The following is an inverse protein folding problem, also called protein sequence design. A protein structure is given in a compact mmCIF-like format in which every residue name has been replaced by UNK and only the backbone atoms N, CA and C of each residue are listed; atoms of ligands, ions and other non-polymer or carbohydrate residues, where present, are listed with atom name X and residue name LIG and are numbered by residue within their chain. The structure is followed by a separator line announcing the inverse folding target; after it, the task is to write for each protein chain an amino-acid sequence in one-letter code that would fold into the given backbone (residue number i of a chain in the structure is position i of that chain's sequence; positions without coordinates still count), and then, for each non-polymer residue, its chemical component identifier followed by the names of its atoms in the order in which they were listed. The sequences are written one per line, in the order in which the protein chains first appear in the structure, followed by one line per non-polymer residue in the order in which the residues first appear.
data_IF_460227724856
#
_entry.id   IF_460227724856
#
_cell.length_a   1.000
_cell.length_b   1.000
_cell.length_c   1.000
_cell.angle_alpha   90.00
_cell.angle_beta   90.00
_cell.angle_gamma   90.00
#
_symmetry.space_group_name_H-M   'P 1'
#
loop_
_entity.id
_entity.type
_entity.pdbx_description
1 polymer ?
#
# COMPACT_ATOMS: atom_id res chain seq x y z
N UNK A 1 -27.70 -10.19 1.83
CA UNK A 1 -27.05 -10.12 3.17
C UNK A 1 -26.61 -8.63 2.51
N UNK A 2 -27.41 -7.67 3.77
CA UNK A 2 -26.92 -5.97 3.11
C UNK A 2 -25.53 -5.91 4.04
N UNK A 3 -25.19 -4.46 3.37
CA UNK A 3 -23.60 -4.18 3.61
C UNK A 3 -23.31 -4.68 5.46
N UNK A 4 -24.43 -3.54 5.94
CA UNK A 4 -24.22 -3.76 8.29
C UNK A 4 -23.95 -5.69 8.21
N UNK A 5 -24.75 -6.67 7.40
CA UNK A 5 -24.58 -7.47 7.74
C UNK A 5 -23.09 -8.44 7.68
N UNK A 6 -22.97 -8.32 6.05
CA UNK A 6 -21.72 -8.71 5.71
C UNK A 6 -20.35 -8.23 6.66
N UNK A 7 -20.47 -6.64 6.87
CA UNK A 7 -19.37 -6.01 7.98
C UNK A 7 -19.51 -6.60 9.35
N UNK A 8 -20.43 -6.87 10.00
CA UNK A 8 -21.02 -7.40 11.43
C UNK A 8 -19.88 -8.89 11.43
N UNK A 9 -20.70 -9.95 10.34
CA UNK A 9 -19.58 -10.65 10.15
C UNK A 9 -18.19 -10.87 10.16
N UNK A 10 -17.64 -9.49 9.67
CA UNK A 10 -16.22 -10.10 9.23
C UNK A 10 -15.95 -8.80 11.04
N UNK A 11 -16.29 -8.58 11.86
CA UNK A 11 -15.98 -8.08 12.74
C UNK A 11 -16.12 -9.17 13.70
N UNK A 12 -17.20 -9.91 13.89
CA UNK A 12 -17.93 -10.66 14.42
C UNK A 12 -18.28 -10.39 15.97
N UNK A 13 -18.77 -8.97 16.47
CA UNK A 13 -20.10 -8.12 17.06
C UNK A 13 -20.24 -7.02 16.21
N UNK A 14 -21.13 -6.23 16.63
CA UNK A 14 -22.12 -4.98 16.75
C UNK A 14 -21.23 -3.90 16.04
N UNK A 15 -21.66 -3.26 15.06
CA UNK A 15 -20.47 -2.49 14.93
C UNK A 15 -20.30 -1.60 15.78
N UNK A 16 -20.95 -1.23 16.27
CA UNK A 16 -21.19 -0.08 17.72
C UNK A 16 -20.15 -0.04 18.57
N UNK A 17 -20.04 -1.64 18.86
CA UNK A 17 -19.06 -1.68 19.90
C UNK A 17 -17.29 -2.15 19.40
N UNK A 18 -17.15 -1.67 17.70
CA UNK A 18 -15.96 -1.87 17.34
C UNK A 18 -15.81 -0.66 17.61
N UNK A 19 -13.95 -0.68 17.75
CA UNK A 19 -13.01 0.74 17.71
C UNK A 19 -13.13 0.77 15.88
N UNK A 20 -12.53 1.83 15.77
CA UNK A 20 -12.13 2.32 14.21
C UNK A 20 -11.02 1.72 13.92
N UNK A 21 -9.71 0.82 14.49
CA UNK A 21 -9.51 -0.21 13.96
C UNK A 21 -9.85 -1.13 13.34
N UNK A 22 -10.69 -1.61 14.02
CA UNK A 22 -11.51 -3.24 13.83
C UNK A 22 -11.97 -2.98 12.98
N UNK A 23 -12.51 -1.93 12.29
CA UNK A 23 -13.99 -1.46 11.42
C UNK A 23 -12.80 -1.42 10.37
N UNK A 24 -12.12 -0.86 10.41
CA UNK A 24 -10.86 -0.37 9.43
C UNK A 24 -10.16 -1.78 9.07
N UNK A 25 -9.91 -3.07 9.59
CA UNK A 25 -9.83 -4.57 9.30
C UNK A 25 -10.91 -4.96 8.45
N UNK A 26 -11.91 -4.85 8.69
CA UNK A 26 -13.07 -5.26 8.44
C UNK A 26 -13.66 -4.68 7.35
N UNK A 27 -13.50 -3.40 6.68
CA UNK A 27 -13.62 -2.71 5.56
C UNK A 27 -12.26 -3.09 4.70
N UNK A 28 -11.42 -3.30 4.88
CA UNK A 28 -10.19 -3.65 4.61
C UNK A 28 -10.32 -5.23 3.78
N UNK A 29 -10.84 -5.82 4.57
CA UNK A 29 -10.97 -7.27 4.24
C UNK A 29 -12.37 -7.56 2.88
N UNK A 30 -13.16 -6.91 3.55
CA UNK A 30 -14.64 -6.65 2.57
C UNK A 30 -13.58 -6.28 0.88
N UNK A 31 -13.07 -4.94 1.26
CA UNK A 31 -12.53 -4.28 -0.41
C UNK A 31 -12.05 -5.74 -0.74
N UNK A 32 -10.94 -6.23 0.01
CA UNK A 32 -10.05 -7.16 -0.57
C UNK A 32 -10.81 -8.32 -1.47
N UNK A 33 -11.93 -9.06 -0.82
CA UNK A 33 -13.05 -10.01 -1.46
C UNK A 33 -14.05 -9.17 -2.79
N UNK A 34 -14.41 -7.99 -2.41
CA UNK A 34 -14.75 -7.43 -3.62
C UNK A 34 -13.94 -7.62 -4.80
N UNK A 35 -12.70 -6.74 -4.30
CA UNK A 35 -11.57 -6.61 -5.47
C UNK A 35 -11.41 -8.52 -5.98
N UNK A 36 -10.68 -9.17 -5.74
CA UNK A 36 -10.72 -9.93 -6.03
C UNK A 36 -12.01 -10.86 -6.75
N UNK A 37 -13.40 -10.59 -6.70
CA UNK A 37 -14.29 -10.93 -7.73
C UNK A 37 -14.36 -10.25 -9.09
N UNK A 38 -12.95 -9.05 -9.08
CA UNK A 38 -12.96 -8.39 -10.11
C UNK A 38 -11.89 -7.86 -11.36
N UNK A 39 -11.07 -9.65 -10.82
CA UNK A 39 -9.95 -9.90 -11.65
C UNK A 39 -10.66 -10.39 -12.74
N UNK A 40 -9.90 -10.42 -13.89
CA UNK A 40 -10.39 -10.87 -14.91
C UNK A 40 -9.40 -11.83 -15.77
N UNK A 41 -9.37 -12.62 -16.60
CA UNK A 41 -8.55 -13.36 -17.28
C UNK A 41 -7.95 -12.54 -17.95
N UNK A 42 -6.52 -12.44 -18.81
CA UNK A 42 -5.92 -11.80 -19.78
C UNK A 42 -6.02 -12.84 -21.10
N UNK A 43 -6.52 -11.99 -22.18
CA UNK A 43 -7.02 -13.16 -23.33
C UNK A 43 -6.17 -12.19 -24.12
N UNK A 44 -5.14 -11.68 -24.46
CA UNK A 44 -3.89 -10.71 -25.02
C UNK A 44 -2.96 -10.89 -24.57
N UNK A 45 -2.52 -9.47 -25.35
CA UNK A 45 -1.26 -8.29 -24.33
C UNK A 45 -1.75 -7.93 -23.39
N UNK A 46 -0.77 -8.11 -22.43
CA UNK A 46 -0.92 -7.39 -20.66
C UNK A 46 0.57 -6.08 -20.69
N UNK A 47 0.13 -5.08 -20.23
CA UNK A 47 1.11 -4.11 -20.27
C UNK A 47 1.59 -4.57 -18.75
N UNK A 48 2.95 -4.02 -18.54
CA UNK A 48 3.86 -4.37 -17.76
C UNK A 48 4.37 -2.85 -16.77
N UNK A 49 4.04 -2.14 -16.63
CA UNK A 49 4.42 -0.71 -15.57
C UNK A 49 5.54 -1.22 -14.97
N UNK A 50 6.61 -0.55 -15.13
CA UNK A 50 8.16 -1.08 -14.08
C UNK A 50 8.41 0.31 -14.02
N UNK A 51 8.10 1.05 -12.64
CA UNK A 51 8.73 2.02 -11.83
C UNK A 51 9.57 1.50 -10.35
N UNK A 52 10.40 2.59 -10.16
CA UNK A 52 11.05 2.39 -8.88
C UNK A 52 9.95 3.37 -7.74
N UNK A 53 8.92 3.97 -8.07
CA UNK A 53 7.57 4.23 -7.26
C UNK A 53 6.85 4.16 -7.63
N UNK A 54 5.70 4.18 -6.93
CA UNK A 54 4.26 4.22 -6.77
C UNK A 54 3.92 5.08 -5.55
N UNK A 55 3.28 6.10 -5.92
CA UNK A 55 2.53 6.99 -5.14
C UNK A 55 1.26 6.74 -4.75
N UNK A 56 0.91 5.41 -4.58
CA UNK A 56 -0.40 5.48 -4.84
C UNK A 56 -1.45 6.04 -3.45
N UNK A 57 -1.20 6.24 -2.35
CA UNK A 57 -1.84 7.17 -1.23
C UNK A 57 -2.38 6.19 -0.27
N UNK A 58 -3.17 6.35 0.63
CA UNK A 58 -4.61 5.85 0.73
C UNK A 58 -5.14 5.13 0.27
N UNK A 59 -5.64 3.90 0.69
CA UNK A 59 -6.55 2.78 -0.36
C UNK A 59 -7.66 2.77 -0.21
N UNK A 60 -8.18 2.63 1.47
CA UNK A 60 -9.52 3.00 1.39
C UNK A 60 -10.83 3.12 1.33
N UNK A 61 -10.54 4.14 1.05
CA UNK A 61 -11.88 5.59 0.31
C UNK A 61 -11.69 5.11 -1.26
N UNK A 62 -10.12 5.38 -1.90
CA UNK A 62 -10.32 4.92 -3.56
C UNK A 62 -10.97 3.75 -3.37
N UNK A 63 -10.68 1.99 -2.90
CA UNK A 63 -11.11 1.53 -2.85
C UNK A 63 -13.00 1.11 -3.08
N UNK A 64 -13.18 1.75 -1.99
CA UNK A 64 -14.97 1.75 -1.94
C UNK A 64 -15.31 2.48 -2.86
N UNK A 65 -15.09 3.61 -3.26
CA UNK A 65 -15.47 4.27 -4.34
C UNK A 65 -15.47 3.45 -5.76
N UNK A 66 -14.50 3.61 -6.02
CA UNK A 66 -14.24 2.97 -7.28
C UNK A 66 -14.97 0.90 -7.04
N UNK A 67 -15.21 0.80 -6.20
CA UNK A 67 -16.32 -0.33 -5.70
C UNK A 67 -17.95 -0.31 -6.11
N UNK A 68 -18.00 1.18 -6.09
CA UNK A 68 -19.54 1.74 -5.54
C UNK A 68 -19.65 1.09 -4.33
N UNK A 69 -19.25 1.09 -3.16
CA UNK A 69 -19.83 0.95 -1.87
C UNK A 69 -19.56 1.86 -0.86
N UNK A 70 -18.57 3.29 -1.36
CA UNK A 70 -18.56 4.27 -0.43
C UNK A 70 -19.70 4.70 0.18
N UNK A 71 -20.60 5.10 -0.50
CA UNK A 71 -21.68 6.02 0.38
C UNK A 71 -22.66 4.84 0.96
N UNK A 72 -22.69 3.62 0.79
CA UNK A 72 -22.84 2.53 1.59
C UNK A 72 -22.55 2.18 3.29
N UNK A 73 -21.08 2.15 2.91
CA UNK A 73 -20.15 1.95 4.18
C UNK A 73 -20.48 3.35 4.88
N UNK A 74 -20.44 4.32 4.36
CA UNK A 74 -20.47 5.28 5.46
C UNK A 74 -21.71 5.80 6.04
N UNK A 75 -23.02 5.44 5.03
CA UNK A 75 -24.49 5.31 5.80
C UNK A 75 -24.64 4.08 6.89
N UNK A 76 -23.79 3.32 6.82
CA UNK A 76 -23.83 2.19 7.43
C UNK A 76 -23.34 2.44 8.50
N UNK A 77 -22.21 2.95 9.03
CA UNK A 77 -21.17 3.87 9.91
C UNK A 77 -22.06 4.51 10.65
N UNK A 78 -22.76 5.42 9.81
CA UNK A 78 -22.94 6.51 10.53
C UNK A 78 -24.65 6.28 11.18
N UNK A 79 -25.56 5.28 11.04
CA UNK A 79 -26.36 4.71 11.65
C UNK A 79 -26.29 3.96 13.18
N UNK A 80 -25.00 3.85 13.48
CA UNK A 80 -24.67 3.47 14.17
C UNK A 80 -23.19 4.39 15.31
N UNK A 81 -23.32 4.99 14.42
CA UNK A 81 -22.85 6.36 15.35
C UNK A 81 -21.03 6.89 14.76
N UNK A 82 -20.74 5.52 14.14
CA UNK A 82 -19.33 6.05 13.46
C UNK A 82 -18.87 6.54 12.30
N UNK A 83 -17.85 7.38 12.29
CA UNK A 83 -17.43 8.19 11.06
C UNK A 83 -16.70 7.41 10.52
N UNK A 84 -16.72 7.39 8.65
CA UNK A 84 -16.31 6.42 7.88
C UNK A 84 -14.46 7.37 7.98
N UNK A 85 -14.85 8.59 8.01
CA UNK A 85 -13.26 9.65 7.57
C UNK A 85 -11.92 9.01 9.13
N UNK A 86 -13.12 9.06 10.24
CA UNK A 86 -11.95 8.76 11.62
C UNK A 86 -11.37 7.14 11.70
N UNK A 87 -12.64 6.40 10.99
CA UNK A 87 -11.51 5.26 10.31
C UNK A 87 -10.71 5.16 9.04
N UNK A 88 -10.90 5.82 8.19
CA UNK A 88 -9.70 6.24 7.34
C UNK A 88 -8.36 6.95 7.85
N UNK A 89 -8.45 7.93 9.50
CA UNK A 89 -7.25 8.23 9.31
C UNK A 89 -5.84 7.03 10.02
N UNK A 90 -7.03 5.96 10.34
CA UNK A 90 -6.30 4.42 11.40
C UNK A 90 -5.43 3.63 9.98
N UNK A 91 -5.56 4.43 8.95
CA UNK A 91 -5.41 3.55 7.83
C UNK A 91 -3.57 4.46 7.50
N UNK A 92 -2.30 3.52 7.65
CA UNK A 92 -1.07 3.84 7.40
C UNK A 92 -1.24 3.84 5.99
N UNK A 93 -0.91 4.90 5.29
CA UNK A 93 -0.68 5.92 3.98
C UNK A 93 0.94 4.94 3.65
N UNK A 94 0.52 3.45 2.35
CA UNK A 94 1.64 3.26 1.66
C UNK A 94 2.88 4.22 1.54
N UNK A 95 4.56 3.90 1.82
CA UNK A 95 5.04 4.89 1.70
C UNK A 95 6.33 4.53 0.18
N UNK A 96 5.38 3.88 -0.81
CA UNK A 96 6.04 3.61 -1.94
C UNK A 96 6.33 4.79 -3.08
N UNK A 97 6.14 5.31 -3.21
CA UNK A 97 6.22 7.03 -3.78
C UNK A 97 6.62 8.26 -3.38
N UNK A 98 6.86 9.09 -3.32
CA UNK A 98 7.27 10.41 -3.17
C UNK A 98 6.78 11.93 -3.86
N UNK A 99 7.39 11.23 -5.38
CA UNK A 99 7.11 12.78 -6.14
C UNK A 99 6.04 12.09 -7.13
N UNK A 100 6.28 13.17 -8.16
CA UNK A 100 5.40 12.78 -9.65
C UNK A 100 5.75 11.47 -10.61
N UNK A 101 7.03 11.05 -10.52
CA UNK A 101 6.98 9.96 -11.38
C UNK A 101 6.60 8.62 -10.16
N UNK A 102 6.39 9.10 -9.16
CA UNK A 102 5.37 7.65 -8.34
C UNK A 102 3.79 7.98 -8.61
N UNK A 103 3.32 9.06 -8.48
CA UNK A 103 2.11 9.55 -8.49
C UNK A 103 1.76 9.41 -10.18
N UNK A 104 2.61 9.80 -11.14
CA UNK A 104 2.69 8.95 -12.42
C UNK A 104 2.03 7.73 -12.51
N UNK A 105 3.03 7.06 -12.72
CA UNK A 105 2.81 5.68 -12.62
C UNK A 105 1.53 4.97 -11.60
N UNK A 106 1.03 5.88 -10.42
CA UNK A 106 -0.57 5.33 -9.70
C UNK A 106 -1.48 5.50 -10.37
N UNK A 107 -0.95 6.59 -11.61
CA UNK A 107 -2.12 6.82 -11.58
C UNK A 107 -2.46 6.33 -13.45
N UNK A 108 -1.20 5.78 -14.08
CA UNK A 108 -1.34 5.00 -14.92
C UNK A 108 -1.91 3.28 -14.77
N UNK A 109 -1.54 3.59 -13.21
CA UNK A 109 -2.21 2.03 -13.07
C UNK A 109 -3.92 1.68 -12.64
N UNK A 110 -4.13 2.95 -12.06
CA UNK A 110 -5.38 3.15 -11.84
C UNK A 110 -6.30 3.43 -13.36
N UNK A 111 -5.81 4.01 -14.11
CA UNK A 111 -6.66 4.10 -15.69
C UNK A 111 -6.53 3.29 -16.26
N UNK A 112 -5.46 2.09 -16.40
CA UNK A 112 -5.61 0.70 -17.17
C UNK A 112 -6.72 0.07 -16.33
N UNK A 113 -6.96 -0.46 -14.84
CA UNK A 113 -7.70 -0.90 -14.23
C UNK A 113 -9.20 -0.48 -14.52
N UNK A 114 -9.53 1.08 -14.38
CA UNK A 114 -10.84 1.63 -14.83
C UNK A 114 -10.86 1.71 -16.26
N UNK A 115 -10.10 1.68 -17.23
CA UNK A 115 -10.48 1.28 -18.46
C UNK A 115 -10.54 0.06 -18.88
N UNK A 116 -10.92 -1.26 -17.92
CA UNK A 116 -10.59 -2.60 -18.13
C UNK A 116 -9.34 -3.18 -18.87
N UNK A 117 -8.11 -2.57 -18.74
CA UNK A 117 -7.42 -3.32 -19.16
C UNK A 117 -6.23 -3.81 -18.75
N UNK A 118 -5.88 -4.61 -19.31
CA UNK A 118 -4.94 -5.91 -18.43
C UNK A 118 -4.03 -5.43 -18.41
N UNK A 119 -3.23 -5.11 -17.29
CA UNK A 119 -1.82 -3.97 -17.06
C UNK A 119 -1.45 -4.13 -15.43
N UNK A 120 -0.11 -4.75 -14.87
CA UNK A 120 0.24 -4.70 -13.66
C UNK A 120 1.22 -4.00 -13.46
N UNK A 121 1.58 -3.33 -12.33
CA UNK A 121 2.45 -3.02 -11.91
C UNK A 121 3.79 -3.59 -11.61
N UNK A 122 5.16 -3.09 -11.46
CA UNK A 122 6.25 -4.36 -11.39
C UNK A 122 7.11 -3.09 -10.28
N UNK A 123 7.51 -3.15 -8.78
CA UNK A 123 8.26 -2.55 -8.73
C UNK A 123 8.65 -2.65 -7.00
N UNK A 124 9.82 -1.93 -6.34
CA UNK A 124 9.61 -2.24 -4.95
C UNK A 124 9.46 -1.81 -3.71
N UNK A 125 8.91 -2.70 -3.00
CA UNK A 125 8.36 -2.49 -1.58
C UNK A 125 9.48 -2.30 -0.35
N UNK A 126 9.47 -0.48 -0.42
CA UNK A 126 10.25 0.55 0.57
C UNK A 126 9.55 -0.04 1.95
N UNK A 127 10.34 -0.21 3.25
CA UNK A 127 10.08 -0.16 4.27
C UNK A 127 9.45 1.26 5.00
N UNK A 128 10.48 2.38 4.78
CA UNK A 128 10.27 3.83 4.65
C UNK A 128 10.32 4.84 3.38
N UNK A 129 9.59 5.59 3.38
CA UNK A 129 9.51 6.35 2.03
C UNK A 129 9.13 7.84 2.54
N UNK A 130 7.76 7.99 3.57
CA UNK A 130 7.47 9.10 3.98
C UNK A 130 8.15 8.90 5.54
N UNK A 131 7.76 10.54 5.74
CA UNK A 131 8.55 10.42 7.28
C UNK A 131 7.01 11.51 8.21
N UNK A 132 7.11 10.80 9.46
CA UNK A 132 6.52 11.57 10.28
C UNK A 132 6.90 12.83 10.56
N UNK A 133 6.40 14.14 10.43
CA UNK A 133 6.98 15.27 10.89
C UNK A 133 6.34 15.96 12.15
N UNK A 134 7.27 16.34 12.95
CA UNK A 134 6.54 16.66 14.28
C UNK A 134 8.04 18.24 14.49
N UNK A 135 7.05 18.73 15.39
CA UNK A 135 7.55 20.52 15.85
C UNK A 135 8.38 20.38 16.95
N UNK A 136 9.26 20.43 18.07
CA UNK A 136 10.08 20.21 18.92
C UNK A 136 10.47 21.16 19.36
N UNK A 137 10.63 22.33 20.05
CA UNK A 137 11.28 23.24 20.42
C UNK A 137 11.21 23.98 19.31
N UNK A 138 10.17 24.12 18.47
CA UNK A 138 10.53 24.87 17.62
C UNK A 138 10.91 24.83 15.84
N UNK A 139 11.66 24.03 16.17
CA UNK A 139 11.98 22.84 15.34
C UNK A 139 11.66 21.84 14.67
N UNK A 140 11.59 21.59 13.15
CA UNK A 140 10.80 20.66 12.33
C UNK A 140 11.82 18.85 12.61
N UNK A 141 11.38 18.35 13.02
CA UNK A 141 11.91 16.90 13.34
C UNK A 141 11.30 15.81 12.47
N UNK A 142 12.14 15.59 11.59
CA UNK A 142 11.01 13.70 10.54
C UNK A 142 11.88 12.22 11.47
N UNK A 143 10.91 11.76 11.40
CA UNK A 143 10.92 10.57 12.02
C UNK A 143 10.66 9.44 10.42
N UNK A 144 11.11 8.65 10.43
CA UNK A 144 10.40 7.08 9.90
C UNK A 144 9.39 6.75 9.91
N UNK A 145 8.40 6.90 8.88
CA UNK A 145 6.83 6.80 9.31
C UNK A 145 6.73 5.06 9.06
N UNK A 146 6.45 3.91 9.75
CA UNK A 146 6.51 2.78 9.49
C UNK A 146 4.80 2.46 8.82
N UNK A 147 4.36 2.27 7.66
CA UNK A 147 3.32 1.59 7.24
C UNK A 147 3.13 0.21 6.90
N UNK A 148 4.25 -0.62 6.97
CA UNK A 148 4.46 -2.09 7.26
C UNK A 148 3.31 -3.06 8.44
N UNK A 149 2.48 -3.24 8.48
CA UNK A 149 1.65 -3.98 9.56
C UNK A 149 1.26 -5.45 8.90
N UNK A 150 1.07 -5.94 10.02
CA UNK A 150 0.28 -7.68 10.10
C UNK A 150 -0.56 -7.54 9.12
N UNK A 151 -1.68 -6.56 9.24
CA UNK A 151 -2.59 -6.06 7.65
C UNK A 151 -2.30 -4.90 6.99
N UNK A 152 -1.58 -5.25 5.93
CA UNK A 152 -1.33 -4.22 4.61
C UNK A 152 -2.41 -4.29 3.66
N UNK A 153 -2.04 -3.19 2.73
CA UNK A 153 -2.63 -3.94 1.16
C UNK A 153 -1.81 -4.87 0.42
N UNK A 154 -0.63 -4.74 0.85
CA UNK A 154 0.39 -5.54 -0.04
C UNK A 154 0.16 -7.34 0.75
N UNK A 155 0.03 -7.88 0.10
CA UNK A 155 0.27 -9.51 0.83
C UNK A 155 1.17 -10.28 0.48
N UNK A 156 1.59 -10.80 1.20
CA UNK A 156 2.52 -11.83 0.86
C UNK A 156 2.87 -12.90 0.35
N UNK A 157 3.38 -13.01 -0.34
CA UNK A 157 2.90 -14.49 -1.21
C UNK A 157 3.96 -15.35 -0.54
N UNK A 158 4.07 -16.70 -1.20
CA UNK A 158 5.44 -17.59 -1.34
C UNK A 158 6.20 -17.69 -2.31
N UNK A 159 6.18 -16.67 -3.34
CA UNK A 159 6.91 -16.68 -4.42
C UNK A 159 8.18 -15.88 -4.14
N UNK A 160 9.35 -16.23 -4.20
CA UNK A 160 10.73 -15.94 -4.18
C UNK A 160 11.14 -16.22 -5.66
N UNK A 161 12.45 -15.05 -6.15
CA UNK A 161 12.84 -15.28 -7.03
C UNK A 161 14.69 -15.31 -6.53
N UNK A 162 15.89 -15.70 -6.93
CA UNK A 162 17.05 -15.64 -7.24
C UNK A 162 17.26 -13.94 -7.76
N UNK A 163 17.98 -13.35 -6.95
CA UNK A 163 18.61 -12.19 -7.41
C UNK A 163 19.82 -12.06 -7.13
N UNK A 164 20.93 -11.47 -8.04
CA UNK A 164 22.16 -11.29 -7.85
C UNK A 164 22.48 -9.94 -7.95
N UNK A 165 23.44 -9.20 -6.88
CA UNK A 165 23.76 -8.02 -6.75
C UNK A 165 24.95 -8.42 -6.44
N UNK A 166 25.97 -7.22 -7.22
CA UNK A 166 27.52 -7.11 -6.39
C UNK A 166 28.01 -8.40 -6.50
N UNK A 167 27.48 -9.23 -7.18
CA UNK A 167 28.33 -10.65 -7.11
C UNK A 167 27.64 -11.68 -5.77
N UNK A 168 26.70 -11.46 -5.55
CA UNK A 168 26.44 -12.47 -4.59
C UNK A 168 24.59 -12.38 -4.56
N UNK A 169 23.95 -13.61 -4.19
CA UNK A 169 22.78 -14.23 -4.90
C UNK A 169 22.16 -13.54 -3.41
N UNK A 170 20.44 -13.41 -3.71
CA UNK A 170 19.72 -12.86 -2.41
C UNK A 170 18.68 -13.27 -2.88
N UNK A 171 17.73 -13.24 -2.12
CA UNK A 171 15.96 -14.06 -2.07
C UNK A 171 15.20 -13.06 -2.24
N UNK A 172 14.67 -12.60 -3.80
CA UNK A 172 13.46 -11.42 -3.48
C UNK A 172 12.09 -12.09 -3.65
N UNK A 173 11.50 -11.53 -2.55
CA UNK A 173 9.68 -11.94 -1.97
C UNK A 173 8.82 -11.35 -2.68
N UNK A 174 7.97 -12.18 -3.76
CA UNK A 174 6.84 -11.02 -3.84
C UNK A 174 5.95 -11.08 -3.04
N UNK A 175 5.04 -9.19 -3.00
CA UNK A 175 4.14 -9.17 -2.58
C UNK A 175 2.94 -8.81 -3.53
N UNK A 176 1.57 -8.93 -3.11
CA UNK A 176 1.10 -7.56 -4.16
C UNK A 176 -0.07 -7.19 -3.56
N UNK A 177 -0.04 -6.13 -4.79
CA UNK A 177 -1.45 -5.47 -4.12
C UNK A 177 -2.11 -4.98 -5.00
N UNK A 178 -3.49 -5.38 -4.53
CA UNK A 178 -4.87 -5.20 -5.24
C UNK A 178 -4.98 -3.43 -5.83
N UNK A 179 -4.78 -3.30 -7.01
CA UNK A 179 -5.26 -2.34 -7.60
C UNK A 179 -7.14 -1.82 -8.70
N UNK A 180 -7.56 -1.75 -7.88
CA UNK A 180 -9.15 -1.63 -8.62
C UNK A 180 -9.90 -0.50 -9.07
N UNK A 181 -10.15 -0.52 -10.51
CA UNK A 181 -10.44 0.48 -11.43
C UNK A 181 -12.09 0.61 -10.76
N UNK A 182 -11.89 2.24 -11.21
CA UNK A 182 -13.34 2.67 -11.37
C UNK A 182 -14.74 2.19 -11.77
N UNK A 183 -15.29 1.49 -11.56
CA UNK A 183 -16.40 0.19 -12.61
C UNK A 183 -15.44 -0.69 -13.40
N UNK A 184 -14.58 -0.92 -13.05
CA UNK A 184 -13.53 -1.91 -13.91
C UNK A 184 -12.77 -3.04 -13.42
N UNK A 185 -12.14 -3.50 -13.96
CA UNK A 185 -11.41 -4.65 -13.53
C UNK A 185 -10.07 -4.09 -12.19
N UNK A 186 -10.15 -5.47 -11.82
CA UNK A 186 -9.02 -5.21 -10.72
C UNK A 186 -7.47 -5.97 -11.51
N UNK A 187 -6.17 -4.86 -11.29
CA UNK A 187 -5.18 -5.29 -12.01
C UNK A 187 -3.85 -5.88 -10.55
N UNK A 188 -2.44 -6.19 -10.38
CA UNK A 188 -1.93 -6.42 -9.44
C UNK A 188 -1.19 -5.03 -9.82
N UNK A 189 -0.50 -4.54 -8.37
CA UNK A 189 1.18 -4.12 -7.96
C UNK A 189 1.97 -5.18 -7.45
N UNK A 190 2.84 -5.56 -8.33
CA UNK A 190 3.87 -6.33 -7.55
C UNK A 190 5.11 -5.71 -7.18
N UNK A 191 5.29 -5.91 -6.07
CA UNK A 191 6.33 -5.51 -5.30
C UNK A 191 7.27 -6.39 -4.54
N UNK A 192 8.55 -6.17 -5.07
CA UNK A 192 9.52 -6.96 -4.47
C UNK A 192 10.44 -6.57 -3.34
N UNK A 193 10.32 -7.49 -2.43
CA UNK A 193 11.50 -7.16 -1.12
C UNK A 193 12.23 -8.05 -1.12
N UNK A 194 13.86 -7.62 -0.18
CA UNK A 194 14.44 -8.80 -0.18
C UNK A 194 14.38 -9.36 1.28
N UNK A 195 14.38 -10.82 1.52
CA UNK A 195 14.03 -11.31 2.73
C UNK A 195 15.20 -10.79 4.03
N UNK A 196 16.16 -10.46 3.39
CA UNK A 196 16.97 -9.17 4.61
C UNK A 196 17.19 -8.30 4.69
N UNK A 197 16.24 -7.76 4.39
CA UNK A 197 15.84 -6.53 5.08
C UNK A 197 15.57 -6.00 6.78
N UNK A 198 16.65 -5.26 6.99
CA UNK A 198 16.78 -5.52 8.68
C UNK A 198 16.12 -3.89 8.97
N UNK A 199 14.38 -3.79 9.14
CA UNK A 199 14.83 -2.16 9.73
C UNK A 199 15.34 -1.54 11.25
N UNK A 200 15.92 -2.79 12.15
CA UNK A 200 16.53 -2.75 13.22
C UNK A 200 17.99 -2.30 13.33
N UNK A 201 18.92 -1.82 11.67
CA UNK A 201 19.58 -0.99 11.77
C UNK A 201 19.20 -0.01 12.05
N UNK A 202 17.83 0.69 11.65
CA UNK A 202 17.77 2.39 11.68
C UNK A 202 18.07 2.68 12.76
N UNK A 203 18.76 4.05 13.12
CA UNK A 203 18.91 4.72 14.42
C UNK A 203 18.47 5.92 14.07
N UNK A 204 18.70 6.72 15.77
CA UNK A 204 18.90 8.43 15.71
C UNK A 204 17.87 8.60 14.52
N UNK A 205 16.96 8.43 13.81
CA UNK A 205 15.77 8.88 13.06
C UNK A 205 16.04 8.35 11.55
N UNK A 206 16.70 8.75 10.79
CA UNK A 206 17.24 7.96 9.44
C UNK A 206 18.18 7.28 9.26
N UNK A 207 19.28 7.97 10.33
CA UNK A 207 20.63 7.28 9.78
C UNK A 207 20.92 5.77 10.13
N UNK A 208 21.59 4.39 9.36
CA UNK A 208 21.91 3.27 8.82
C UNK A 208 23.12 3.11 8.19
N UNK A 209 23.25 2.21 8.45
CA UNK A 209 24.74 1.09 7.68
C UNK A 209 24.69 1.49 6.71
N UNK A 210 24.76 2.37 5.56
CA UNK A 210 24.29 2.21 3.78
C UNK A 210 25.38 1.08 3.44
N UNK A 211 26.52 0.33 3.83
CA UNK A 211 27.99 -0.56 3.35
C UNK A 211 26.42 -1.82 3.38
N UNK A 212 25.56 -2.37 4.17
CA UNK A 212 25.13 -3.48 4.60
C UNK A 212 24.20 -3.69 3.47
N UNK A 213 23.81 -4.15 1.91
CA UNK A 213 23.58 -3.26 0.81
C UNK A 213 22.22 -4.99 0.82
N UNK A 214 22.69 -5.70 1.70
CA UNK A 214 21.72 -6.89 1.56
C UNK A 214 20.71 -6.67 3.16
N UNK A 215 20.83 -5.57 3.42
CA UNK A 215 20.03 -5.03 4.88
C UNK A 215 18.74 -3.29 4.35
N UNK A 216 19.28 -3.02 3.86
CA UNK A 216 19.12 -2.37 3.47
C UNK A 216 18.49 -1.65 1.71
N UNK A 217 18.44 -2.18 0.74
CA UNK A 217 18.10 -2.30 -0.56
C UNK A 217 16.74 -1.70 -0.59
N UNK A 218 15.84 -2.28 0.00
CA UNK A 218 14.67 -1.77 -0.07
C UNK A 218 14.14 -1.16 1.64
N UNK A 219 14.92 -0.51 2.14
CA UNK A 219 14.66 -0.08 3.36
C UNK A 219 14.28 0.86 3.24
N UNK A 220 15.14 2.07 2.74
CA UNK A 220 14.37 3.63 2.83
C UNK A 220 14.51 3.86 0.92
N UNK A 221 13.00 4.45 0.77
CA UNK A 221 12.91 4.84 -1.02
C UNK A 221 14.04 5.84 -0.97
N UNK A 222 14.57 6.95 -0.46
CA UNK A 222 15.32 7.65 -0.38
C UNK A 222 16.01 7.73 0.39
N UNK A 223 17.63 6.59 -0.04
CA UNK A 223 18.37 6.34 1.28
C UNK A 223 19.70 7.67 1.56
N UNK A 224 19.43 8.72 0.40
CA UNK A 224 20.82 9.52 0.50
C UNK A 224 20.04 11.03 -0.06
N UNK A 225 20.24 12.24 0.71
CA UNK A 225 19.75 13.14 0.18
C UNK A 225 20.13 13.70 -1.32
N UNK A 226 21.08 13.46 -1.33
CA UNK A 226 22.05 13.63 -2.31
C UNK A 226 21.52 12.67 -4.04
N UNK A 227 20.91 12.04 -3.66
CA UNK A 227 20.13 11.00 -4.66
C UNK A 227 18.14 11.61 -5.18
N UNK A 228 17.58 12.41 -4.16
CA UNK A 228 16.64 13.35 -4.48
C UNK A 228 16.42 13.95 -5.57
N UNK A 229 15.62 13.02 -6.30
CA UNK A 229 14.87 13.99 -8.23
C UNK A 229 14.52 15.42 -7.23
N UNK A 230 13.99 15.66 -5.86
CA UNK A 230 13.61 17.31 -5.29
C UNK A 230 14.61 17.98 -5.95
N UNK A 231 15.44 17.65 -6.08
CA UNK A 231 16.69 18.90 -6.68
C UNK A 231 17.05 18.85 -8.10
N UNK A 232 16.69 18.44 -8.61
CA UNK A 232 16.66 18.98 -10.30
C UNK A 232 15.40 19.62 -10.66
#
# INVERSE_FOLDING_TARGET
MSFTETLQGLTGKPLADCTNQELYLALLELVRQKSADRVQPVTGRKLYYISAEFLIGKLLSNNLINLGLYDEARDALAAVGKSLSDIEEVEPEPSLGNGGLGRLAACFLDSLATLNLPGDGVGLRYHFGLFHQSFEDGVQNEKPDPWLTAHSWAEKTDITYPVELAGKEYTARLYKLAVTGYEGRTNTLNLFDLDTIDESIVHDGIAFDKTAIDKNLTLFLYPDDSLSLIHI
#
